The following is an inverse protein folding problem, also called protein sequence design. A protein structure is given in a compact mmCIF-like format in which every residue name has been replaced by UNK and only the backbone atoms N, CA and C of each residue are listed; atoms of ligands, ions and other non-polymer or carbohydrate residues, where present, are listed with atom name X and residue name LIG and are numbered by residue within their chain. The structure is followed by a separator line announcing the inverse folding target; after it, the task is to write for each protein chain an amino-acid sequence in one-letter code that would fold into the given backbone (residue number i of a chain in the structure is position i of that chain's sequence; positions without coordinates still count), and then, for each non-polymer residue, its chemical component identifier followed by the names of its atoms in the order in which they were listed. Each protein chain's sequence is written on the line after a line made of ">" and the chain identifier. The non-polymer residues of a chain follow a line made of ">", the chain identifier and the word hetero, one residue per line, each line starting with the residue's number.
data_IF_410842881020
#
_entry.id   IF_410842881020
#
_cell.length_a   1.000
_cell.length_b   1.000
_cell.length_c   1.000
_cell.angle_alpha   90.00
_cell.angle_beta   90.00
_cell.angle_gamma   90.00
#
_symmetry.space_group_name_H-M   'P 1'
#
loop_
_entity.id
_entity.type
_entity.pdbx_description
1 polymer ?
#
# COMPACT_ATOMS: atom_id res chain seq x y z
N UNK A 1 -12.02 -4.83 12.60
CA UNK A 1 -11.02 -5.14 12.09
C UNK A 1 -10.75 -6.62 12.85
N UNK A 2 -10.41 -7.78 12.06
CA UNK A 2 -10.35 -8.71 12.43
C UNK A 2 -9.36 -9.84 11.95
N UNK A 3 -8.33 -10.54 12.25
CA UNK A 3 -7.32 -11.40 12.61
C UNK A 3 -7.47 -12.85 11.69
N UNK A 4 -7.41 -13.35 10.35
CA UNK A 4 -7.23 -15.03 10.07
C UNK A 4 -5.97 -15.12 9.48
N UNK A 5 -5.82 -16.61 10.16
CA UNK A 5 -4.47 -16.88 9.56
C UNK A 5 -4.53 -17.21 7.74
N UNK A 6 -3.44 -17.54 7.24
CA UNK A 6 -3.65 -17.88 5.67
C UNK A 6 -4.05 -19.31 5.67
N UNK A 7 -3.87 -20.00 6.48
CA UNK A 7 -4.81 -21.22 6.85
C UNK A 7 -6.04 -21.20 6.51
N UNK A 8 -6.50 -20.40 8.02
CA UNK A 8 -7.91 -20.10 7.89
C UNK A 8 -8.69 -19.24 7.12
N UNK A 9 -7.78 -18.61 5.78
CA UNK A 9 -8.57 -18.19 4.73
C UNK A 9 -9.08 -19.10 3.24
N UNK A 10 -7.68 -19.99 3.77
CA UNK A 10 -8.42 -21.53 2.53
C UNK A 10 -9.40 -22.39 2.97
N UNK A 11 -9.60 -22.51 4.06
CA UNK A 11 -10.01 -23.31 4.67
C UNK A 11 -11.34 -23.04 5.39
N UNK A 12 -11.88 -21.70 5.54
CA UNK A 12 -12.93 -20.88 5.85
C UNK A 12 -12.91 -19.48 5.18
N UNK A 13 -12.67 -19.89 3.43
CA UNK A 13 -13.19 -18.64 2.69
C UNK A 13 -14.32 -18.06 3.03
N UNK A 14 -15.50 -18.88 2.56
CA UNK A 14 -16.82 -18.41 2.95
C UNK A 14 -16.99 -17.38 3.98
N UNK A 15 -16.66 -17.81 5.24
CA UNK A 15 -16.73 -17.00 6.24
C UNK A 15 -15.58 -15.69 6.19
N UNK A 16 -14.79 -15.66 5.63
CA UNK A 16 -14.08 -14.33 5.55
C UNK A 16 -14.89 -13.65 4.69
N UNK A 17 -15.50 -13.86 3.59
CA UNK A 17 -16.01 -13.12 2.60
C UNK A 17 -17.24 -12.53 3.27
N UNK A 18 -17.89 -13.40 4.17
CA UNK A 18 -18.87 -12.86 4.59
C UNK A 18 -18.97 -12.09 5.79
N UNK A 19 -17.80 -11.21 6.37
CA UNK A 19 -17.34 -10.28 7.28
C UNK A 19 -16.28 -9.07 6.55
N UNK A 20 -16.45 -9.37 5.43
CA UNK A 20 -15.89 -8.97 4.13
C UNK A 20 -16.89 -7.96 3.57
N UNK A 21 -18.16 -8.71 3.27
CA UNK A 21 -19.71 -7.93 2.68
C UNK A 21 -19.91 -7.36 3.85
N UNK A 22 -19.99 -7.80 4.60
CA UNK A 22 -20.46 -6.77 6.30
C UNK A 22 -19.19 -5.71 6.45
N UNK A 23 -18.37 -5.34 5.99
CA UNK A 23 -17.81 -4.22 5.70
C UNK A 23 -16.49 -4.14 7.15
N UNK A 24 -16.16 -5.65 7.71
CA UNK A 24 -15.21 -5.80 8.29
C UNK A 24 -13.58 -5.81 7.34
N UNK A 25 -12.27 -5.10 8.27
CA UNK A 25 -11.44 -4.83 7.69
C UNK A 25 -10.56 -6.39 7.71
N UNK A 26 -10.08 -7.07 7.20
CA UNK A 26 -9.76 -8.40 7.78
C UNK A 26 -7.79 -8.55 7.67
N UNK A 27 -7.33 -8.74 8.61
CA UNK A 27 -5.81 -9.05 8.75
C UNK A 27 -5.31 -10.59 8.72
N UNK A 28 -4.76 -10.74 7.38
CA UNK A 28 -4.38 -12.05 7.43
C UNK A 28 -2.80 -12.30 7.70
N UNK A 29 -2.85 -13.15 8.65
CA UNK A 29 -1.58 -13.51 9.54
C UNK A 29 -0.60 -14.65 8.69
N UNK A 30 0.62 -14.44 8.89
CA UNK A 30 1.46 -15.84 8.30
C UNK A 30 2.50 -15.90 9.41
N UNK A 31 2.62 -16.97 9.56
CA UNK A 31 3.50 -17.23 10.81
C UNK A 31 4.08 -16.42 12.28
N UNK A 32 2.35 -16.03 12.29
CA UNK A 32 2.04 -15.08 13.71
C UNK A 32 2.80 -13.82 13.36
N UNK A 33 2.90 -13.21 11.85
CA UNK A 33 2.94 -11.86 11.63
C UNK A 33 2.15 -11.52 10.51
N UNK A 34 1.21 -10.41 10.61
CA UNK A 34 0.85 -9.38 9.71
C UNK A 34 1.18 -9.64 8.38
N UNK A 35 0.33 -10.18 7.02
CA UNK A 35 0.86 -10.23 5.90
C UNK A 35 0.39 -9.58 4.90
N UNK A 36 -0.89 -9.76 5.01
CA UNK A 36 -2.15 -8.74 4.03
C UNK A 36 -3.20 -7.97 4.54
N UNK A 37 -3.89 -7.26 3.93
CA UNK A 37 -4.66 -6.69 4.30
C UNK A 37 -5.80 -6.38 3.64
N UNK A 38 -7.14 -7.27 3.44
CA UNK A 38 -8.47 -7.57 2.89
C UNK A 38 -9.21 -6.21 3.50
N UNK A 39 -9.75 -5.59 2.12
CA UNK A 39 -10.61 -4.68 2.54
C UNK A 39 -11.48 -4.89 0.91
N UNK A 40 -13.23 -4.45 1.42
CA UNK A 40 -14.46 -4.58 0.58
C UNK A 40 -14.12 -3.58 -0.27
N UNK A 41 -14.45 -3.88 -1.08
CA UNK A 41 -14.35 -3.04 -2.33
C UNK A 41 -15.85 -3.35 -3.44
N UNK A 42 -16.32 -1.82 -4.04
CA UNK A 42 -16.91 -1.58 -4.85
C UNK A 42 -16.83 -1.32 -6.34
N UNK A 43 -16.93 -2.17 -7.64
CA UNK A 43 -16.55 -1.92 -8.22
C UNK A 43 -15.91 -0.63 -8.82
N UNK A 44 -17.28 0.34 -8.58
CA UNK A 44 -17.14 2.18 -8.79
C UNK A 44 -16.17 2.48 -8.04
N UNK A 45 -15.85 1.89 -6.83
CA UNK A 45 -14.82 2.42 -5.38
C UNK A 45 -13.35 1.86 -5.77
N UNK A 46 -13.09 0.97 -7.28
CA UNK A 46 -11.93 0.22 -6.78
C UNK A 46 -10.90 1.45 -6.90
N UNK A 47 -10.97 1.90 -8.32
CA UNK A 47 -10.03 2.73 -8.34
C UNK A 47 -9.62 3.99 -7.45
N UNK A 48 -10.47 4.23 -6.58
CA UNK A 48 -10.56 5.30 -5.80
C UNK A 48 -9.62 4.54 -4.48
N UNK A 49 -9.76 3.26 -4.40
CA UNK A 49 -9.58 2.52 -3.27
C UNK A 49 -7.62 2.15 -3.50
N UNK A 50 -7.84 2.15 -4.75
CA UNK A 50 -6.57 1.65 -4.84
C UNK A 50 -4.98 2.99 -5.20
N UNK A 51 -5.93 4.10 -5.24
CA UNK A 51 -5.46 5.69 -5.29
C UNK A 51 -4.89 6.03 -3.60
N UNK A 52 -5.41 5.71 -3.22
CA UNK A 52 -5.40 5.86 -1.49
C UNK A 52 -4.37 5.10 -1.09
N UNK A 53 -4.71 3.71 -1.54
CA UNK A 53 -3.38 3.01 -0.76
C UNK A 53 -2.44 3.22 -1.73
N UNK A 54 -2.36 3.40 -2.94
CA UNK A 54 -0.61 4.19 -3.44
C UNK A 54 -0.61 5.40 -2.67
N UNK A 55 -1.16 6.24 -2.69
CA UNK A 55 -0.64 7.37 -1.47
C UNK A 55 -0.11 7.09 -0.36
N UNK A 56 -0.78 6.43 0.60
CA UNK A 56 -0.56 6.18 1.75
C UNK A 56 1.27 5.55 1.59
N UNK A 57 1.56 4.12 0.44
CA UNK A 57 2.85 3.59 -0.01
C UNK A 57 3.73 5.06 0.15
N UNK A 58 3.30 5.71 -0.87
CA UNK A 58 4.25 7.11 -1.22
C UNK A 58 4.17 7.72 0.20
N UNK A 59 3.77 8.55 1.08
CA UNK A 59 3.72 8.69 1.82
C UNK A 59 4.81 8.54 2.81
N UNK A 60 4.88 6.90 3.05
CA UNK A 60 5.55 6.63 3.88
C UNK A 60 6.72 6.35 3.42
N UNK A 61 7.24 6.36 1.80
CA UNK A 61 8.46 6.55 0.91
C UNK A 61 9.19 7.69 1.09
N UNK A 62 8.27 8.58 1.62
CA UNK A 62 8.60 10.12 1.34
C UNK A 62 8.97 10.39 2.60
N UNK A 63 8.53 9.93 3.92
CA UNK A 63 9.00 10.02 4.82
C UNK A 63 9.96 9.50 5.36
N UNK A 64 10.57 8.24 4.65
CA UNK A 64 11.93 7.56 4.95
C UNK A 64 12.80 8.22 4.51
N UNK A 65 12.44 8.99 3.18
CA UNK A 65 13.47 9.33 2.28
C UNK A 65 14.24 11.10 3.29
N UNK A 66 12.91 11.25 3.66
CA UNK A 66 13.60 12.61 4.39
C UNK A 66 14.14 12.49 5.51
N UNK A 67 13.93 11.45 6.37
CA UNK A 67 14.61 10.58 7.22
C UNK A 67 16.25 10.61 6.98
N UNK A 68 16.14 9.42 5.79
CA UNK A 68 17.64 9.28 5.21
C UNK A 68 17.94 10.70 4.87
N UNK A 69 17.35 11.79 4.18
CA UNK A 69 17.54 12.62 4.20
C UNK A 69 18.22 13.91 5.05
N UNK A 70 17.91 13.41 6.13
CA UNK A 70 18.12 14.46 7.47
C UNK A 70 19.87 13.60 8.03
N UNK A 71 19.39 12.04 8.41
CA UNK A 71 20.76 11.53 8.45
C UNK A 71 22.34 11.80 7.70
N UNK A 72 21.48 12.36 6.41
CA UNK A 72 22.90 12.18 5.57
C UNK A 72 23.57 13.79 5.08
N UNK A 73 22.69 14.62 6.20
CA UNK A 73 23.09 16.19 6.52
C UNK A 73 22.12 16.82 4.31
N UNK A 74 21.45 15.98 4.44
CA UNK A 74 20.37 16.79 2.94
C UNK A 74 19.45 17.06 2.96
N UNK A 75 19.37 17.37 4.27
CA UNK A 75 18.18 18.38 4.45
C UNK A 75 18.18 19.32 4.10
N UNK A 76 19.15 20.10 3.07
CA UNK A 76 18.93 21.83 2.95
C UNK A 76 18.82 21.44 1.10
N UNK A 77 18.24 20.26 0.92
CA UNK A 77 17.81 20.06 -0.53
C UNK A 77 16.31 21.09 -0.85
N UNK A 78 16.57 21.78 -1.75
CA UNK A 78 15.25 22.51 -2.28
C UNK A 78 13.88 21.58 -2.29
N UNK A 79 12.80 22.06 -2.26
CA UNK A 79 11.38 21.55 -2.45
C UNK A 79 11.31 21.46 -3.92
N UNK A 80 12.26 22.39 -5.03
CA UNK A 80 12.71 21.85 -6.30
C UNK A 80 12.74 20.37 -7.04
N UNK A 81 13.98 20.48 -6.35
CA UNK A 81 14.71 18.83 -6.26
C UNK A 81 14.01 17.83 -5.65
N UNK A 82 13.55 18.23 -4.63
CA UNK A 82 13.05 16.96 -4.24
C UNK A 82 11.06 16.50 -4.90
N UNK A 83 10.99 17.64 -5.09
CA UNK A 83 9.59 17.73 -6.81
C UNK A 83 10.07 16.85 -8.16
N UNK A 84 11.28 16.99 -8.24
CA UNK A 84 11.81 16.59 -9.51
C UNK A 84 12.14 14.87 -9.30
N UNK A 85 13.01 14.51 -8.08
CA UNK A 85 13.40 13.35 -7.80
C UNK A 85 12.03 12.12 -7.86
N UNK A 86 10.74 12.83 -6.69
CA UNK A 86 9.21 12.52 -7.18
C UNK A 86 8.78 12.25 -8.62
N UNK A 87 9.04 13.16 -9.23
CA UNK A 87 8.24 13.07 -10.78
C UNK A 87 8.87 12.19 -11.53
N UNK A 88 10.20 12.17 -11.52
CA UNK A 88 11.47 10.83 -11.61
C UNK A 88 11.38 9.30 -11.52
N UNK A 89 10.63 9.40 -9.91
CA UNK A 89 10.94 8.17 -9.21
C UNK A 89 8.76 7.22 -9.93
N UNK A 90 8.10 8.28 -10.01
CA UNK A 90 6.50 8.36 -10.92
C UNK A 90 6.81 7.87 -12.39
N UNK A 91 7.90 8.42 -12.92
CA UNK A 91 7.71 7.94 -14.03
C UNK A 91 8.80 7.22 -14.54
N UNK A 92 9.46 6.21 -13.88
CA UNK A 92 10.39 4.87 -13.79
C UNK A 92 9.13 3.96 -13.47
N UNK A 93 7.87 4.00 -12.13
CA UNK A 93 6.68 3.66 -11.98
C UNK A 93 5.84 3.43 -13.19
N UNK A 94 5.37 4.11 -14.26
CA UNK A 94 4.77 4.55 -14.90
C UNK A 94 5.38 3.54 -16.18
N UNK A 95 6.35 3.83 -16.60
CA UNK A 95 7.06 2.73 -17.39
C UNK A 95 7.18 1.63 -17.47
N UNK A 96 7.34 0.96 -16.24
CA UNK A 96 7.59 -0.71 -15.11
C UNK A 96 6.10 -1.27 -15.32
N UNK A 97 5.00 -0.16 -14.82
CA UNK A 97 3.81 -0.68 -15.43
C UNK A 97 3.13 -0.94 -16.67
N UNK A 98 3.79 -0.09 -17.81
CA UNK A 98 3.34 -0.20 -19.23
C UNK A 98 4.11 -1.21 -19.77
N UNK A 99 5.35 -1.85 -19.36
CA UNK A 99 6.24 -3.09 -19.84
C UNK A 99 5.72 -4.42 -19.52
N UNK A 100 5.06 -3.98 -18.28
CA UNK A 100 4.33 -5.51 -17.50
C UNK A 100 3.51 -5.87 -18.02
N UNK A 101 2.68 -5.39 -19.49
CA UNK A 101 1.87 -6.08 -20.13
C UNK A 101 2.25 -7.09 -20.95
#
# INVERSE_FOLDING_TARGET
>A
MDFVTARELRAESAKVWEKLEAGEEIVVTRNGKPFALLVHTEPQELEDALRAFRWARFDRLLAEQHKRAKELGLDKMTMDEIDAEIAEARKERHNRDASGR
#
